data_IF_723792621246
#
_entry.id   IF_723792621246
#
_cell.length_a   1.000
_cell.length_b   1.000
_cell.length_c   1.000
_cell.angle_alpha   90.00
_cell.angle_beta   90.00
_cell.angle_gamma   90.00
#
_symmetry.space_group_name_H-M   'P 1'
#
loop_
_entity.id
_entity.type
_entity.pdbx_description
1 polymer ?
#
# COMPACT_ATOMS: atom_id res chain seq x y z
N UNK A 1 -28.95 -29.49 -9.14
CA UNK A 1 -27.93 -28.95 -9.84
C UNK A 1 -26.78 -28.28 -9.24
N UNK A 2 -25.62 -28.68 -7.96
CA UNK A 2 -24.94 -27.81 -6.87
C UNK A 2 -24.55 -26.67 -8.13
N UNK A 3 -24.17 -27.15 -8.91
CA UNK A 3 -23.28 -25.48 -9.60
C UNK A 3 -24.40 -24.52 -10.00
N UNK A 4 -25.51 -24.55 -9.75
CA UNK A 4 -26.37 -23.27 -9.59
C UNK A 4 -26.04 -22.60 -8.42
N UNK A 5 -25.76 -22.97 -7.42
CA UNK A 5 -24.82 -22.53 -6.38
C UNK A 5 -23.88 -22.00 -6.28
N UNK A 6 -23.75 -20.51 -6.78
CA UNK A 6 -22.33 -19.86 -6.45
C UNK A 6 -22.21 -18.93 -5.03
N UNK A 7 -21.43 -19.18 -4.46
CA UNK A 7 -21.13 -18.77 -3.22
C UNK A 7 -20.64 -17.23 -3.68
N UNK A 8 -21.56 -15.81 -3.23
CA UNK A 8 -20.45 -14.72 -3.17
C UNK A 8 -19.87 -14.66 -1.72
N UNK A 9 -18.56 -15.07 -1.96
CA UNK A 9 -17.66 -15.31 -0.42
C UNK A 9 -16.49 -14.53 -0.99
N UNK A 10 -15.92 -13.16 0.01
CA UNK A 10 -14.70 -12.41 -0.61
C UNK A 10 -13.84 -12.65 1.17
N UNK A 11 -13.19 -11.33 1.73
CA UNK A 11 -12.96 -10.95 2.62
C UNK A 11 -14.19 -10.82 3.88
N UNK A 12 -13.58 -10.98 5.14
CA UNK A 12 -14.00 -11.17 6.26
C UNK A 12 -13.31 -11.58 7.16
N UNK A 13 -14.12 -11.64 8.25
CA UNK A 13 -13.04 -12.64 9.24
C UNK A 13 -12.13 -13.65 8.72
N UNK A 14 -11.12 -13.24 9.04
CA UNK A 14 -9.91 -13.58 7.78
C UNK A 14 -9.64 -15.32 8.55
N UNK A 15 -9.88 -15.80 9.52
CA UNK A 15 -9.50 -16.65 10.51
C UNK A 15 -8.93 -18.16 9.65
N UNK A 16 -8.44 -19.02 10.01
CA UNK A 16 -7.93 -20.69 8.80
C UNK A 16 -9.49 -21.20 8.93
N UNK A 17 -10.13 -20.85 10.36
CA UNK A 17 -11.63 -21.92 10.59
C UNK A 17 -12.46 -21.38 9.90
N UNK A 18 -12.88 -20.16 10.53
CA UNK A 18 -14.04 -19.42 10.23
C UNK A 18 -13.99 -18.57 8.74
N UNK A 19 -12.99 -18.17 8.27
CA UNK A 19 -12.91 -17.42 6.88
C UNK A 19 -12.58 -17.89 5.62
N UNK A 20 -11.78 -18.86 5.92
CA UNK A 20 -11.23 -19.23 4.64
C UNK A 20 -11.28 -21.07 4.06
N UNK A 21 -11.29 -21.48 4.94
CA UNK A 21 -10.85 -23.22 4.74
C UNK A 21 -12.37 -24.06 5.04
N UNK A 22 -13.33 -23.66 5.79
CA UNK A 22 -14.44 -24.33 6.25
C UNK A 22 -15.23 -24.17 5.37
N UNK A 23 -15.83 -22.96 5.12
CA UNK A 23 -16.83 -22.72 3.95
C UNK A 23 -16.39 -23.06 2.57
N UNK A 24 -15.01 -23.30 1.83
CA UNK A 24 -14.67 -23.95 0.73
C UNK A 24 -14.75 -25.15 1.07
N UNK A 25 -14.54 -25.76 2.65
CA UNK A 25 -14.98 -27.52 2.00
C UNK A 25 -16.07 -27.68 1.50
N UNK A 26 -17.05 -27.12 2.81
CA UNK A 26 -18.76 -27.61 2.46
C UNK A 26 -19.33 -27.31 1.04
N UNK A 27 -18.40 -26.64 0.37
CA UNK A 27 -18.94 -26.08 -0.77
C UNK A 27 -17.80 -26.95 -1.70
N UNK A 28 -17.26 -26.61 -1.63
CA UNK A 28 -16.15 -28.51 -2.68
C UNK A 28 -17.45 -29.98 -2.10
N UNK A 29 -17.09 -29.85 -1.37
CA UNK A 29 -18.39 -30.81 -1.19
C UNK A 29 -19.92 -31.22 -1.40
N UNK A 30 -20.20 -29.98 -1.63
CA UNK A 30 -21.67 -29.81 -2.58
C UNK A 30 -21.54 -30.20 -4.00
N UNK A 31 -20.24 -29.78 -4.48
CA UNK A 31 -19.65 -29.63 -6.39
C UNK A 31 -20.09 -28.11 -6.12
N UNK A 32 -20.47 -27.27 -5.72
CA UNK A 32 -20.74 -25.60 -5.79
C UNK A 32 -19.76 -25.21 -6.90
N UNK A 33 -20.18 -23.73 -7.67
CA UNK A 33 -19.68 -22.93 -8.58
C UNK A 33 -18.74 -22.03 -7.70
N UNK A 34 -17.34 -21.75 -8.00
CA UNK A 34 -16.60 -21.04 -7.00
C UNK A 34 -16.62 -19.38 -7.95
N UNK A 35 -16.34 -18.31 -6.65
CA UNK A 35 -16.15 -17.25 -7.27
C UNK A 35 -14.46 -17.48 -7.55
N UNK A 36 -14.03 -16.67 -8.05
CA UNK A 36 -13.13 -16.08 -8.54
C UNK A 36 -12.50 -14.58 -7.95
N UNK A 37 -11.83 -14.57 -7.11
CA UNK A 37 -11.95 -13.64 -5.81
C UNK A 37 -10.91 -12.56 -6.78
N UNK A 38 -11.27 -12.14 -7.31
CA UNK A 38 -10.34 -11.01 -8.60
C UNK A 38 -10.29 -9.36 -8.43
N UNK A 39 -11.58 -9.01 -7.01
CA UNK A 39 -11.53 -7.49 -6.83
C UNK A 39 -11.15 -6.62 -6.11
N UNK A 40 -10.45 -7.30 -4.89
CA UNK A 40 -10.08 -6.45 -3.57
C UNK A 40 -8.18 -6.28 -3.77
N UNK A 41 -7.61 -7.69 -4.09
CA UNK A 41 -6.15 -7.37 -3.70
C UNK A 41 -5.56 -8.04 -4.81
N UNK A 42 -6.02 -8.60 -5.92
CA UNK A 42 -5.71 -8.91 -7.22
C UNK A 42 -4.57 -8.29 -8.45
N UNK A 43 -5.44 -6.73 -9.04
CA UNK A 43 -4.54 -5.85 -9.32
C UNK A 43 -3.23 -5.44 -8.75
N UNK A 44 -3.51 -4.86 -7.11
CA UNK A 44 -1.98 -4.43 -6.57
C UNK A 44 -0.80 -5.81 -6.50
N UNK A 45 -1.53 -7.35 -6.39
CA UNK A 45 -0.80 -8.29 -6.49
C UNK A 45 -0.32 -8.56 -8.00
N UNK A 46 -1.02 -8.35 -9.04
CA UNK A 46 0.00 -8.44 -10.56
C UNK A 46 0.23 -7.76 -10.61
N UNK A 47 0.77 -6.11 -10.52
CA UNK A 47 1.42 -5.29 -9.93
C UNK A 47 2.98 -5.58 -9.25
N UNK A 48 3.01 -6.16 -8.42
CA UNK A 48 4.09 -6.65 -7.31
C UNK A 48 4.97 -7.93 -8.49
N UNK A 49 3.53 -8.69 -8.76
CA UNK A 49 4.69 -9.54 -9.71
C UNK A 49 5.11 -9.59 -10.95
N UNK A 50 4.67 -8.74 -11.45
CA UNK A 50 5.65 -8.10 -12.84
C UNK A 50 6.28 -7.29 -12.56
N UNK A 51 7.02 -6.63 -11.18
CA UNK A 51 7.70 -5.51 -11.23
C UNK A 51 8.97 -6.75 -10.31
N UNK A 52 8.75 -7.40 -8.94
CA UNK A 52 9.05 -7.68 -8.19
C UNK A 52 9.13 -9.76 -8.51
N UNK A 53 8.43 -9.95 -8.90
CA UNK A 53 8.52 -11.58 -9.26
C UNK A 53 7.89 -12.07 -8.06
N UNK A 54 7.28 -11.66 -7.53
CA UNK A 54 6.50 -11.70 -6.15
C UNK A 54 6.17 -11.07 -5.09
N UNK A 55 5.11 -11.30 -4.43
CA UNK A 55 4.50 -10.82 -3.11
C UNK A 55 5.12 -10.80 -2.21
N UNK A 56 5.81 -9.98 -1.76
CA UNK A 56 6.79 -9.78 -0.35
C UNK A 56 6.13 -9.02 0.25
N UNK A 57 5.83 -9.72 1.94
CA UNK A 57 5.23 -8.87 2.93
C UNK A 57 6.46 -8.73 3.90
N UNK A 58 6.25 -7.70 4.73
CA UNK A 58 7.37 -7.20 6.07
C UNK A 58 6.32 -7.87 7.10
N UNK A 59 7.31 -8.51 8.19
CA UNK A 59 6.41 -8.96 9.41
C UNK A 59 6.43 -7.60 10.01
N UNK A 60 4.84 -7.83 10.76
CA UNK A 60 4.05 -7.08 11.15
C UNK A 60 4.56 -6.78 12.47
N UNK A 61 5.53 -7.38 13.13
CA UNK A 61 6.40 -7.09 14.31
C UNK A 61 7.75 -6.14 14.04
N UNK A 62 8.50 -6.08 12.86
CA UNK A 62 9.28 -5.25 12.62
C UNK A 62 9.42 -3.87 12.35
N UNK A 63 7.78 -3.68 12.12
CA UNK A 63 6.84 -2.01 11.95
C UNK A 63 7.75 -0.69 12.94
N UNK A 64 7.89 -1.83 14.70
CA UNK A 64 8.71 -1.00 15.67
C UNK A 64 9.89 -0.35 15.21
N UNK A 65 10.72 -0.81 14.61
CA UNK A 65 12.03 -0.44 13.73
C UNK A 65 12.33 0.43 12.93
N UNK A 66 10.92 0.75 12.28
CA UNK A 66 10.74 1.51 11.13
C UNK A 66 11.08 2.94 11.78
N UNK A 67 12.09 3.71 10.66
CA UNK A 67 11.59 5.41 10.48
C UNK A 67 10.91 6.16 10.61
N UNK A 68 10.03 5.36 9.00
CA UNK A 68 8.97 6.23 8.29
C UNK A 68 7.90 5.10 8.27
N UNK A 69 6.46 5.25 8.64
CA UNK A 69 5.81 4.42 8.32
C UNK A 69 4.27 5.11 7.60
N UNK A 70 3.97 4.76 6.72
CA UNK A 70 3.11 5.30 5.69
C UNK A 70 1.89 4.42 5.85
N UNK A 71 0.60 5.15 6.34
CA UNK A 71 -0.35 4.69 6.56
C UNK A 71 -1.41 4.96 5.31
N UNK A 72 -1.64 4.23 4.20
CA UNK A 72 -1.98 4.64 3.07
C UNK A 72 -3.61 4.01 2.92
N UNK A 73 -4.43 4.46 3.05
CA UNK A 73 -6.01 3.80 2.83
C UNK A 73 -6.07 3.42 3.85
N UNK A 74 -5.86 3.33 5.31
CA UNK A 74 -5.91 2.31 6.63
C UNK A 74 -6.56 3.26 7.61
N UNK A 75 -7.06 2.64 8.68
CA UNK A 75 -7.33 3.18 9.73
C UNK A 75 -7.25 1.84 10.98
N UNK A 76 -6.08 1.80 11.47
CA UNK A 76 -5.36 0.65 12.00
C UNK A 76 -6.41 1.00 13.57
N UNK A 77 -6.55 1.93 13.82
CA UNK A 77 -7.02 2.09 15.13
C UNK A 77 -8.72 1.20 15.41
N UNK A 78 -9.11 1.34 14.19
CA UNK A 78 -10.63 1.01 13.73
C UNK A 78 -10.64 -0.96 13.44
N UNK A 79 -9.54 -1.13 13.07
CA UNK A 79 -9.20 -2.35 12.17
C UNK A 79 -8.24 -3.32 12.12
N UNK A 80 -6.85 -2.78 12.98
CA UNK A 80 -5.85 -3.40 12.85
C UNK A 80 -5.04 -2.83 14.44
N UNK A 81 -5.54 -3.27 15.58
CA UNK A 81 -5.20 -2.41 16.79
C UNK A 81 -3.40 -3.41 17.41
N UNK A 82 -3.61 -3.94 17.07
CA UNK A 82 -1.77 -4.75 17.44
C UNK A 82 -1.22 -4.11 16.54
N UNK A 83 -1.15 -3.78 15.24
CA UNK A 83 -0.23 -3.28 14.16
C UNK A 83 0.03 -1.52 14.64
N UNK A 84 -1.35 -1.43 15.37
CA UNK A 84 -1.44 0.33 15.81
C UNK A 84 -0.64 0.27 17.04
N UNK A 85 -0.28 -0.92 17.59
CA UNK A 85 0.16 -1.00 18.60
C UNK A 85 2.04 -0.65 18.23
N UNK A 86 2.37 -1.43 17.01
CA UNK A 86 3.44 -1.16 17.03
C UNK A 86 4.31 0.30 16.05
N UNK A 87 2.86 0.14 15.61
CA UNK A 87 3.36 1.85 15.47
C UNK A 87 3.34 3.26 16.62
N UNK A 88 2.89 2.99 17.05
CA UNK A 88 2.78 3.84 18.66
C UNK A 88 4.85 3.49 19.43
N UNK A 89 4.79 2.71 19.12
CA UNK A 89 6.53 1.91 19.36
C UNK A 89 7.61 2.74 18.77
N UNK A 90 7.53 2.35 17.35
CA UNK A 90 8.17 3.35 16.16
C UNK A 90 7.73 4.50 16.58
N UNK A 91 6.79 5.18 16.69
CA UNK A 91 6.43 6.82 17.07
C UNK A 91 7.52 7.04 18.48
N UNK A 92 7.45 6.53 19.44
CA UNK A 92 8.55 6.75 20.68
C UNK A 92 9.76 6.34 20.47
N UNK A 93 10.03 5.86 19.28
CA UNK A 93 11.62 5.72 18.77
C UNK A 93 12.39 6.61 17.79
N UNK A 94 11.27 7.57 17.26
CA UNK A 94 11.38 8.46 16.16
C UNK A 94 10.94 8.52 15.36
N UNK A 95 9.88 7.17 14.57
CA UNK A 95 9.54 7.56 13.48
C UNK A 95 8.57 8.44 13.01
N UNK A 96 9.03 8.88 11.54
CA UNK A 96 7.97 10.08 11.49
C UNK A 96 6.43 8.86 10.61
N UNK A 97 5.42 9.05 11.37
CA UNK A 97 4.30 8.75 10.65
C UNK A 97 3.34 9.36 10.11
N UNK A 98 3.20 9.07 8.63
CA UNK A 98 2.48 9.88 7.78
C UNK A 98 0.96 8.72 7.59
N UNK A 99 -0.19 9.64 7.39
CA UNK A 99 -1.39 8.99 6.83
C UNK A 99 -1.82 9.81 5.45
N UNK A 100 -1.92 9.11 4.70
CA UNK A 100 -2.55 9.09 3.33
C UNK A 100 -3.73 8.73 3.16
N UNK A 101 -5.00 9.22 3.09
CA UNK A 101 -6.65 9.07 3.25
C UNK A 101 -7.53 10.18 2.78
N UNK A 102 -8.41 10.22 2.36
CA UNK A 102 -9.44 11.36 1.71
C UNK A 102 -10.20 11.50 3.29
N UNK A 103 -10.31 10.46 3.83
CA UNK A 103 -11.09 10.39 5.31
C UNK A 103 -10.00 11.39 6.21
N UNK A 104 -10.19 11.80 7.08
CA UNK A 104 -9.17 11.82 8.42
C UNK A 104 -9.76 11.68 9.39
N UNK A 105 -9.12 10.09 9.38
CA UNK A 105 -9.59 8.54 10.17
C UNK A 105 -8.89 9.42 11.79
N UNK A 106 -9.70 8.26 13.06
CA UNK A 106 -8.83 8.61 14.23
C UNK A 106 -7.18 8.39 14.48
N UNK A 107 -7.16 7.20 13.34
CA UNK A 107 -5.29 7.05 13.19
C UNK A 107 -4.76 8.11 12.29
N UNK A 108 -5.12 8.86 11.59
CA UNK A 108 -4.78 10.21 10.83
C UNK A 108 -4.77 11.01 11.92
N UNK A 109 -5.73 11.43 12.45
CA UNK A 109 -5.58 12.07 13.68
C UNK A 109 -3.96 12.09 14.59
N UNK A 110 -3.83 10.77 14.62
CA UNK A 110 -2.98 10.73 15.81
C UNK A 110 -1.26 10.65 14.70
N UNK A 111 -1.22 10.26 13.58
CA UNK A 111 -0.12 10.70 12.34
C UNK A 111 0.61 11.76 13.20
N UNK A 112 2.23 12.24 12.24
CA UNK A 112 2.71 12.97 12.14
C UNK A 112 2.02 14.18 11.14
N UNK A 113 1.49 13.73 10.19
CA UNK A 113 0.91 14.57 8.98
C UNK A 113 0.03 13.33 8.44
N UNK A 114 -0.94 14.65 7.75
CA UNK A 114 -2.52 13.34 7.08
C UNK A 114 -2.51 14.32 5.52
N UNK A 115 -2.49 13.45 4.68
CA UNK A 115 -2.35 14.35 3.11
C UNK A 115 -4.02 13.98 2.73
N UNK A 116 -4.74 14.36 2.50
CA UNK A 116 -6.29 14.00 2.17
C UNK A 116 -5.90 14.07 0.56
N UNK A 117 -5.65 13.21 0.22
CA UNK A 117 -6.13 12.94 -1.24
C UNK A 117 -7.27 12.86 -2.32
N UNK A 118 -7.55 13.38 -3.37
CA UNK A 118 -9.01 12.77 -3.98
C UNK A 118 -9.12 11.59 -3.90
N UNK A 119 -10.21 10.85 -3.19
CA UNK A 119 -10.75 9.62 -3.80
C UNK A 119 -10.16 8.93 -5.58
N UNK A 120 -9.52 7.91 -5.57
CA UNK A 120 -9.51 7.51 -7.01
C UNK A 120 -8.41 8.12 -7.46
N UNK A 121 -6.92 8.87 -6.42
CA UNK A 121 -6.18 9.36 -7.60
C UNK A 121 -4.49 9.12 -6.80
N UNK A 122 -4.79 7.88 -5.71
CA UNK A 122 -3.67 7.42 -5.19
C UNK A 122 -2.09 6.76 -6.23
N UNK A 123 -3.11 6.32 -7.54
CA UNK A 123 -1.73 6.31 -8.63
C UNK A 123 -1.08 7.09 -9.16
N UNK A 124 -1.69 8.46 -9.83
CA UNK A 124 -1.02 9.59 -9.49
C UNK A 124 -0.52 10.56 -8.65
N UNK A 125 -0.43 10.23 -7.12
CA UNK A 125 0.86 10.27 -6.20
C UNK A 125 1.72 9.43 -6.26
N UNK A 126 1.35 8.45 -6.33
CA UNK A 126 2.48 7.02 -6.47
C UNK A 126 3.34 7.51 -7.76
N UNK A 127 2.55 7.63 -8.86
CA UNK A 127 3.53 8.10 -9.55
C UNK A 127 4.15 9.40 -9.50
N UNK A 128 3.62 10.66 -9.05
CA UNK A 128 4.42 11.93 -8.80
C UNK A 128 5.87 11.85 -7.66
N UNK A 129 5.50 10.84 -6.54
CA UNK A 129 6.70 10.30 -6.04
C UNK A 129 7.74 9.98 -6.28
N UNK A 130 7.19 8.83 -7.18
CA UNK A 130 8.77 8.24 -8.56
C UNK A 130 9.40 9.16 -9.19
N UNK A 131 8.96 10.13 -9.95
CA UNK A 131 8.98 11.30 -10.39
C UNK A 131 10.29 12.04 -9.52
N UNK A 132 9.77 12.34 -8.04
CA UNK A 132 10.79 12.85 -7.38
C UNK A 132 11.89 12.36 -7.36
N UNK A 133 11.48 10.62 -6.36
CA UNK A 133 12.72 10.13 -6.29
C UNK A 133 13.35 9.95 -7.59
N UNK A 134 13.48 9.59 -8.58
CA UNK A 134 14.05 9.39 -9.74
C UNK A 134 14.81 10.92 -9.93
N UNK A 135 14.05 11.67 -10.32
CA UNK A 135 14.29 12.94 -10.35
C UNK A 135 15.76 13.63 -9.33
N UNK A 136 15.85 13.37 -8.37
CA UNK A 136 16.56 13.85 -6.69
C UNK A 136 17.38 12.43 -6.47
N UNK A 137 17.43 11.69 -7.07
CA UNK A 137 18.13 9.78 -7.27
C UNK A 137 18.29 9.93 -5.63
N UNK A 138 16.94 9.82 -5.19
CA UNK A 138 16.84 9.10 -3.97
C UNK A 138 16.47 7.72 -3.90
N UNK A 139 17.02 6.62 -4.86
CA UNK A 139 16.90 5.37 -5.49
C UNK A 139 18.15 4.49 -4.86
N UNK A 140 17.48 3.12 -5.03
CA UNK A 140 18.30 2.19 -4.72
C UNK A 140 19.15 1.46 -5.94
N UNK A 141 19.87 1.78 -6.11
CA UNK A 141 20.31 1.14 -7.49
C UNK A 141 20.76 -0.30 -7.65
N UNK A 142 21.09 -0.35 -6.61
CA UNK A 142 21.50 -2.05 -6.34
C UNK A 142 20.91 -2.49 -6.44
N UNK A 143 19.34 -2.02 -5.50
CA UNK A 143 18.31 -2.96 -5.68
C UNK A 143 17.20 -2.94 -6.83
N UNK A 144 17.40 -2.21 -7.35
CA UNK A 144 16.73 -2.09 -8.77
C UNK A 144 17.43 -2.75 -9.47
N UNK A 145 18.35 -2.97 -9.90
CA UNK A 145 19.43 -3.86 -11.08
C UNK A 145 18.81 -5.38 -11.00
N UNK A 146 19.68 -5.71 -9.27
CA UNK A 146 19.53 -6.74 -9.06
C UNK A 146 17.54 -7.48 -8.91
N UNK A 147 17.14 -6.93 -8.54
CA UNK A 147 15.76 -7.67 -8.09
C UNK A 147 14.10 -6.69 -8.86
N UNK A 148 14.80 -5.76 -9.53
CA UNK A 148 13.21 -5.41 -10.25
C UNK A 148 13.11 -5.31 -11.81
N UNK A 149 12.03 -5.82 -12.93
CA UNK A 149 12.12 -5.68 -13.81
C UNK A 149 11.45 -4.19 -14.61
N UNK A 150 11.90 -3.64 -15.67
CA UNK A 150 10.79 -2.22 -16.61
C UNK A 150 11.64 -0.90 -15.80
N UNK A 151 12.50 -0.77 -14.84
CA UNK A 151 12.84 0.51 -14.38
C UNK A 151 13.22 1.69 -15.66
N UNK A 152 13.50 1.32 -16.52
CA UNK A 152 13.43 2.38 -17.63
C UNK A 152 12.50 2.65 -18.10
N UNK A 153 11.47 1.90 -18.77
CA UNK A 153 10.01 1.87 -18.81
C UNK A 153 9.48 2.52 -18.26
N UNK A 154 9.78 2.49 -16.67
CA UNK A 154 8.63 3.24 -15.72
C UNK A 154 9.46 5.05 -15.38
N UNK A 155 10.48 4.95 -15.51
CA UNK A 155 11.17 6.17 -15.94
C UNK A 155 11.02 7.11 -16.57
N UNK A 156 10.56 6.74 -17.98
CA UNK A 156 10.14 6.94 -19.06
C UNK A 156 8.59 7.71 -19.04
N UNK A 157 7.77 6.37 -18.31
CA UNK A 157 6.49 6.99 -18.09
C UNK A 157 6.04 7.86 -16.90
N UNK A 158 6.96 8.28 -15.60
CA UNK A 158 6.94 8.68 -14.54
C UNK A 158 7.31 10.44 -14.82
N UNK A 159 8.27 10.36 -16.02
CA UNK A 159 8.33 11.80 -16.67
C UNK A 159 7.55 13.02 -16.21
N UNK A 160 6.38 12.54 -17.18
CA UNK A 160 5.60 13.35 -17.28
C UNK A 160 5.05 13.68 -15.81
N UNK A 161 4.65 12.68 -15.04
CA UNK A 161 3.90 13.10 -13.11
C UNK A 161 4.63 14.19 -12.88
N UNK A 162 4.74 14.91 -13.17
CA UNK A 162 5.58 16.27 -12.34
C UNK A 162 4.71 16.57 -10.64
N UNK A 163 5.44 17.22 -9.86
CA UNK A 163 4.16 17.74 -8.74
C UNK A 163 3.54 18.29 -8.81
N UNK A 164 3.69 19.22 -9.75
CA UNK A 164 2.47 20.48 -10.13
C UNK A 164 1.32 19.75 -10.20
N UNK A 165 1.66 18.90 -11.63
CA UNK A 165 0.22 18.05 -12.21
C UNK A 165 -0.36 17.16 -11.22
N UNK A 166 0.59 16.39 -10.36
CA UNK A 166 0.05 15.69 -9.35
C UNK A 166 -1.12 16.27 -8.30
N UNK A 167 -0.42 17.25 -7.89
CA UNK A 167 -0.99 18.00 -7.48
C UNK A 167 -2.42 18.34 -7.50
N UNK A 168 -2.59 19.12 -8.77
CA UNK A 168 -4.14 19.02 -9.09
C UNK A 168 -4.75 17.98 -9.33
N UNK A 169 -4.33 16.78 -9.87
CA UNK A 169 -5.56 15.59 -10.13
C UNK A 169 -5.24 15.18 -8.53
N UNK A 170 -4.74 14.89 -7.70
CA UNK A 170 -4.68 14.89 -6.29
C UNK A 170 -5.42 15.73 -5.33
N UNK A 171 -5.49 17.20 -5.90
CA UNK A 171 -5.93 18.01 -4.78
C UNK A 171 -5.40 18.34 -3.64
N UNK A 172 -3.90 18.48 -3.33
CA UNK A 172 -2.87 18.65 -2.62
C UNK A 172 -2.11 19.23 -2.86
N UNK A 173 -0.73 19.77 -2.48
CA UNK A 173 -0.07 21.05 -2.86
C UNK A 173 1.27 19.92 -3.26
N UNK A 174 1.73 20.86 -4.78
CA UNK A 174 2.99 20.18 -5.42
C UNK A 174 4.39 20.12 -3.87
N UNK A 175 4.29 20.95 -3.04
CA UNK A 175 5.25 20.69 -1.43
C UNK A 175 5.01 19.33 -1.08
N UNK A 176 3.64 19.08 -0.90
CA UNK A 176 2.95 18.20 -0.39
C UNK A 176 3.63 16.55 -0.83
N UNK A 177 3.71 16.68 -2.61
CA UNK A 177 4.03 15.22 -3.33
C UNK A 177 5.57 15.24 -3.50
N UNK A 178 6.40 16.41 -3.20
CA UNK A 178 7.86 16.46 -2.66
C UNK A 178 8.33 15.96 -1.66
N UNK A 179 7.73 16.57 -0.38
CA UNK A 179 8.06 15.86 0.87
C UNK A 179 7.72 14.49 1.51
N UNK A 180 7.10 14.28 0.61
CA UNK A 180 6.26 13.14 0.36
C UNK A 180 7.23 12.26 0.42
N UNK A 181 7.99 12.16 -0.96
CA UNK A 181 8.75 11.48 -1.90
C UNK A 181 10.29 11.75 -1.18
N UNK A 182 10.31 12.83 -0.45
CA UNK A 182 11.55 13.10 0.00
C UNK A 182 11.80 12.08 1.32
N UNK A 183 10.89 12.46 2.56
CA UNK A 183 10.63 11.84 3.36
C UNK A 183 10.78 10.13 3.15
N UNK A 184 10.14 9.61 1.87
CA UNK A 184 10.17 8.06 1.75
C UNK A 184 11.88 7.68 1.00
N UNK A 185 12.56 8.90 0.60
CA UNK A 185 13.83 8.08 -0.19
C UNK A 185 14.40 8.51 1.01
N UNK A 186 14.81 9.70 1.80
CA UNK A 186 15.67 9.82 2.83
C UNK A 186 15.35 8.49 3.98
N UNK A 187 14.02 8.18 4.52
CA UNK A 187 13.77 6.92 5.21
C UNK A 187 14.73 5.73 4.63
N UNK A 188 14.47 5.08 3.32
CA UNK A 188 15.34 4.33 3.00
C UNK A 188 16.41 4.85 2.78
N UNK A 189 17.56 5.64 2.48
CA UNK A 189 19.32 5.35 2.77
C UNK A 189 19.67 5.66 4.11
N UNK A 190 19.17 5.94 4.82
CA UNK A 190 19.00 5.81 7.04
C UNK A 190 19.08 4.24 7.20
N UNK A 191 18.38 3.40 6.64
CA UNK A 191 17.98 2.17 6.89
C UNK A 191 19.52 0.80 7.08
#
# INVERSE_FOLDING_TARGET
NPLAIMPYSYAGPMGLVQGESMAARVLHKLGASFLDRTICASAGGVGYKYTLGDRIGTDVEQTQNARLIIIWGGNPIASNLHFWTRVQEAKRNGAKIIAIDPYRSLSAEKCHQHIAVRAGTDSALALGMMHVLIKEDLLDHDYIAQYTLGFEQLQQRVAEWTPEKVADICGITAKEVIGLARDYGEGAKRG
#
